data_IF_532396834525
#
_entry.id   IF_532396834525
#
_cell.length_a   1.000
_cell.length_b   1.000
_cell.length_c   1.000
_cell.angle_alpha   90.00
_cell.angle_beta   90.00
_cell.angle_gamma   90.00
#
_symmetry.space_group_name_H-M   'P 1'
#
loop_
_entity.id
_entity.type
_entity.pdbx_description
1 polymer ?
#
# COMPACT_ATOMS: atom_id res chain seq x y z
N UNK A 1 0.09 -3.76 -5.04
CA UNK A 1 0.67 -3.47 -3.34
C UNK A 1 -0.39 -2.81 -2.32
N UNK A 2 -1.48 -2.39 -3.25
CA UNK A 2 -2.83 -1.93 -2.55
C UNK A 2 -3.51 -3.36 -1.55
N UNK A 3 -3.58 -4.40 -2.76
CA UNK A 3 -3.90 -5.62 -2.11
C UNK A 3 -3.58 -6.11 -0.78
N UNK A 4 -2.19 -6.29 -1.65
CA UNK A 4 -1.03 -6.63 -0.35
C UNK A 4 -1.04 -5.62 0.74
N UNK A 5 -1.18 -4.67 1.08
CA UNK A 5 -1.64 -3.18 2.01
C UNK A 5 -2.63 -3.76 2.58
N UNK A 6 -3.85 -3.80 2.05
CA UNK A 6 -4.94 -4.17 3.05
C UNK A 6 -5.29 -5.91 3.99
N UNK A 7 -4.28 -6.97 2.87
CA UNK A 7 -4.10 -8.30 3.86
C UNK A 7 -3.52 -7.59 4.95
N UNK A 8 -2.22 -7.51 5.02
CA UNK A 8 -1.35 -6.88 5.91
C UNK A 8 -2.04 -5.80 7.05
N UNK A 9 -2.90 -4.83 6.69
CA UNK A 9 -3.67 -4.15 7.57
C UNK A 9 -4.89 -5.10 8.57
N UNK A 10 -5.99 -5.87 7.79
CA UNK A 10 -6.74 -7.39 8.56
C UNK A 10 -5.93 -8.01 9.49
N UNK A 11 -4.46 -8.16 9.38
CA UNK A 11 -3.44 -8.45 11.08
C UNK A 11 -3.56 -7.70 11.68
N UNK A 12 -3.22 -6.26 11.71
CA UNK A 12 -3.37 -5.65 12.87
C UNK A 12 -4.32 -6.14 13.84
N UNK A 13 -3.98 -6.27 15.17
CA UNK A 13 -5.14 -5.75 16.51
C UNK A 13 -4.88 -4.51 16.93
N UNK A 14 -4.79 -3.51 16.69
CA UNK A 14 -4.91 -2.20 17.00
C UNK A 14 -5.44 -1.08 16.18
N UNK A 15 -6.01 -0.12 16.26
CA UNK A 15 -6.07 0.70 15.47
C UNK A 15 -4.77 1.88 14.85
N UNK A 16 -4.89 1.76 13.62
CA UNK A 16 -3.55 2.16 13.07
C UNK A 16 -3.26 2.15 11.50
N UNK A 17 -2.31 2.32 11.21
CA UNK A 17 -1.98 1.83 9.51
C UNK A 17 -0.96 1.15 9.20
N UNK A 18 -1.05 0.44 8.16
CA UNK A 18 -0.56 -0.12 7.11
C UNK A 18 0.44 0.54 6.32
N UNK A 19 1.59 1.15 6.09
CA UNK A 19 2.26 1.14 4.92
C UNK A 19 3.40 0.45 4.43
N UNK A 20 2.68 0.27 2.98
CA UNK A 20 3.60 -0.41 2.22
C UNK A 20 4.49 -0.44 1.12
N UNK A 21 5.81 -0.41 0.61
CA UNK A 21 6.55 0.31 -0.52
C UNK A 21 7.14 -0.85 -1.22
N UNK A 22 7.11 -0.82 -1.84
CA UNK A 22 7.60 -1.68 -2.90
C UNK A 22 8.74 -0.52 -3.65
N UNK A 23 10.23 -0.85 -3.77
CA UNK A 23 11.08 0.35 -3.99
C UNK A 23 12.08 -0.46 -5.41
N UNK A 24 12.12 0.18 -6.30
CA UNK A 24 13.15 -0.33 -7.21
C UNK A 24 14.10 0.62 -7.27
N UNK A 25 14.90 0.05 -8.52
CA UNK A 25 16.05 1.30 -9.09
C UNK A 25 15.84 1.40 -10.48
N UNK A 26 15.02 1.41 -10.84
CA UNK A 26 14.89 1.32 -12.52
C UNK A 26 13.96 2.94 -12.34
N UNK A 27 12.83 2.99 -13.36
CA UNK A 27 11.73 3.79 -13.93
C UNK A 27 11.52 4.52 -12.83
N UNK A 28 10.46 3.15 -12.46
CA UNK A 28 10.02 3.67 -11.00
C UNK A 28 10.62 3.69 -9.56
N UNK A 29 10.76 4.46 -9.23
CA UNK A 29 11.47 4.54 -7.50
C UNK A 29 10.42 3.81 -6.84
N UNK A 30 9.64 4.00 -6.45
CA UNK A 30 8.44 3.48 -5.94
C UNK A 30 7.48 2.99 -6.05
N UNK A 31 6.41 2.19 -5.48
CA UNK A 31 5.25 1.80 -5.20
C UNK A 31 5.09 1.70 -4.40
N UNK A 32 4.18 2.88 -3.44
CA UNK A 32 3.65 3.26 -1.85
C UNK A 32 2.05 2.17 -1.90
N UNK A 33 1.91 1.57 -0.45
CA UNK A 33 0.50 1.79 -0.35
C UNK A 33 0.10 1.75 1.07
N UNK A 34 -0.61 2.76 2.00
CA UNK A 34 -1.24 2.82 3.22
C UNK A 34 -3.06 1.93 2.67
N UNK A 35 -2.97 1.16 4.07
CA UNK A 35 -4.23 0.82 4.84
C UNK A 35 -4.54 0.93 5.98
N UNK A 36 -5.57 0.34 6.41
CA UNK A 36 -6.15 0.55 8.18
C UNK A 36 -7.34 -0.80 7.93
N UNK A 37 -7.48 -1.16 9.18
CA UNK A 37 -8.00 -2.58 9.94
C UNK A 37 -9.60 -2.13 9.10
N UNK A 38 -9.98 -0.97 8.88
CA UNK A 38 -11.39 -0.58 8.64
C UNK A 38 -11.19 -0.60 6.53
N UNK A 39 -10.42 -0.85 5.99
CA UNK A 39 -10.27 -1.08 4.69
C UNK A 39 -10.34 0.31 4.02
N UNK A 40 -9.96 1.42 4.73
CA UNK A 40 -9.21 2.64 3.83
C UNK A 40 -8.13 2.19 2.98
N UNK A 41 -8.22 2.43 1.99
CA UNK A 41 -6.97 2.25 1.26
C UNK A 41 -6.65 3.51 0.61
N UNK A 42 -5.49 3.78 -0.22
CA UNK A 42 -4.79 4.52 -1.28
C UNK A 42 -3.27 4.23 -1.30
N UNK A 43 -3.26 4.21 -2.98
CA UNK A 43 -1.86 3.96 -3.44
C UNK A 43 -1.37 5.35 -4.17
N UNK A 44 -0.18 5.00 -4.13
CA UNK A 44 0.86 5.98 -5.45
C UNK A 44 2.04 5.54 -5.89
N UNK A 45 2.56 5.71 -7.19
CA UNK A 45 3.55 5.83 -7.99
C UNK A 45 4.59 6.79 -7.48
N UNK A 46 5.69 6.56 -7.56
CA UNK A 46 7.02 7.55 -7.44
C UNK A 46 8.00 7.50 -8.80
N UNK A 47 7.91 8.52 -9.56
CA UNK A 47 8.96 8.09 -10.67
C UNK A 47 10.72 8.42 -10.37
N UNK A 48 11.74 8.07 -10.74
CA UNK A 48 12.90 8.67 -10.68
C UNK A 48 12.91 9.66 -11.64
N UNK A 49 13.47 11.31 -11.48
CA UNK A 49 13.51 12.47 -12.08
C UNK A 49 13.86 12.25 -13.85
N UNK A 50 14.84 11.31 -13.82
CA UNK A 50 15.25 11.03 -15.27
C UNK A 50 14.57 10.30 -16.28
N UNK A 51 13.57 9.51 -16.19
CA UNK A 51 12.42 8.95 -16.93
C UNK A 51 12.22 9.48 -18.08
N UNK A 52 12.69 8.82 -19.45
CA UNK A 52 12.77 8.63 -20.45
C UNK A 52 11.35 8.41 -20.96
N UNK A 53 10.29 9.49 -20.87
CA UNK A 53 8.74 8.84 -21.21
C UNK A 53 8.67 8.34 -22.25
N UNK A 54 9.30 8.23 -23.16
CA UNK A 54 9.63 7.30 -24.37
C UNK A 54 9.95 6.04 -24.67
N UNK A 55 9.91 5.18 -23.21
CA UNK A 55 10.36 4.00 -23.51
C UNK A 55 9.26 3.45 -24.10
N UNK A 56 8.56 2.08 -24.16
CA UNK A 56 7.38 1.46 -24.61
C UNK A 56 7.49 0.89 -23.09
N UNK A 57 8.08 0.59 -22.45
CA UNK A 57 7.89 -0.74 -20.77
C UNK A 57 8.57 0.24 -19.81
N UNK A 58 8.34 0.73 -18.37
CA UNK A 58 9.05 1.09 -17.58
C UNK A 58 10.18 0.12 -16.72
N UNK A 59 11.30 0.09 -16.49
CA UNK A 59 12.31 -0.71 -16.26
C UNK A 59 11.91 -0.65 -14.58
N UNK A 60 11.43 -2.39 -14.29
CA UNK A 60 11.37 -2.40 -12.89
C UNK A 60 12.38 -3.47 -12.55
N UNK A 61 13.45 -2.62 -11.66
CA UNK A 61 13.79 -3.67 -10.92
C UNK A 61 13.98 -3.52 -9.65
N UNK A 62 13.50 -4.77 -8.47
CA UNK A 62 13.31 -4.81 -7.30
C UNK A 62 13.78 -4.24 -6.39
N UNK A 63 14.02 -4.00 -5.55
CA UNK A 63 15.23 -3.70 -4.50
C UNK A 63 15.21 -3.86 -3.31
N UNK A 64 14.10 -3.75 -2.79
CA UNK A 64 13.44 -4.26 -1.34
C UNK A 64 11.62 -3.68 -1.19
N UNK A 65 11.36 -4.24 -0.13
CA UNK A 65 9.64 -4.13 0.20
C UNK A 65 10.26 -4.07 1.56
N UNK A 66 9.32 -2.73 1.75
CA UNK A 66 9.40 -2.02 3.13
C UNK A 66 7.93 -2.05 3.71
N UNK A 67 7.38 -2.73 5.02
CA UNK A 67 6.19 -2.55 5.97
C UNK A 67 6.45 -1.85 7.12
N UNK A 68 5.89 -0.40 6.94
CA UNK A 68 5.71 0.36 8.03
C UNK A 68 4.44 0.38 9.24
N UNK A 69 4.86 -0.16 10.46
CA UNK A 69 3.17 0.39 11.21
C UNK A 69 3.12 1.29 11.92
N UNK A 70 1.99 1.98 11.97
CA UNK A 70 1.90 3.20 12.55
C UNK A 70 0.64 2.99 13.51
N UNK A 71 0.30 3.66 14.91
CA UNK A 71 -0.55 3.77 15.87
C UNK A 71 -1.43 4.28 14.98
N UNK A 72 -2.80 4.73 15.71
CA UNK A 72 -3.66 6.01 15.47
C UNK A 72 -2.97 6.98 15.63
N UNK A 73 -2.36 7.26 16.14
CA UNK A 73 -1.91 8.74 16.89
C UNK A 73 -0.85 9.38 15.87
N UNK A 74 -0.17 8.42 14.82
CA UNK A 74 0.72 8.45 13.68
C UNK A 74 2.01 8.20 14.30
N UNK A 75 2.32 7.62 15.32
CA UNK A 75 3.70 6.81 15.14
C UNK A 75 4.10 5.76 14.82
N UNK A 76 5.31 5.16 14.25
CA UNK A 76 5.77 4.23 14.19
C UNK A 76 6.13 3.55 15.61
N UNK A 77 5.59 2.24 14.82
CA UNK A 77 5.30 0.97 16.00
C UNK A 77 6.83 0.35 15.59
N UNK A 78 6.52 -0.31 14.25
CA UNK A 78 7.55 -1.11 13.73
C UNK A 78 7.69 -0.58 12.20
N UNK A 79 8.72 -1.15 11.66
CA UNK A 79 9.39 -1.02 10.39
C UNK A 79 10.30 -2.56 9.74
N UNK A 80 10.27 -2.90 8.86
CA UNK A 80 10.16 -4.06 8.40
C UNK A 80 10.66 -3.81 7.18
N UNK A 81 11.81 -4.09 6.66
CA UNK A 81 12.64 -4.05 5.23
C UNK A 81 13.32 -5.75 4.86
N UNK A 82 13.07 -6.18 3.79
CA UNK A 82 13.10 -7.56 3.36
C UNK A 82 13.88 -6.74 2.17
N UNK A 83 15.24 -7.36 1.54
CA UNK A 83 15.35 -7.37 0.07
C UNK A 83 14.90 -8.18 -0.57
N UNK A 84 14.45 -7.15 -2.10
CA UNK A 84 12.79 -7.71 -2.40
C UNK A 84 13.71 -9.09 -3.65
N UNK A 85 12.82 -10.46 -3.50
CA UNK A 85 12.66 -11.30 -4.58
C UNK A 85 12.67 -10.57 -6.10
N UNK A 86 13.06 -11.23 -6.71
CA UNK A 86 12.62 -10.85 -8.42
C UNK A 86 11.66 -11.71 -8.36
N UNK A 87 10.26 -10.98 -8.72
CA UNK A 87 8.98 -11.55 -8.71
C UNK A 87 7.97 -10.73 -8.74
N UNK A 88 6.71 -10.93 -8.38
CA UNK A 88 5.63 -10.35 -7.77
C UNK A 88 5.51 -9.58 -6.46
N UNK A 89 4.52 -8.86 -6.78
CA UNK A 89 4.12 -8.46 -5.02
C UNK A 89 3.89 -9.53 -4.03
N UNK A 90 3.27 -10.47 -4.75
CA UNK A 90 2.53 -12.04 -3.99
C UNK A 90 3.85 -12.42 -3.61
N UNK A 91 5.08 -12.56 -4.24
CA UNK A 91 6.29 -13.67 -3.95
C UNK A 91 7.10 -12.52 -3.21
N UNK A 92 7.17 -11.12 -3.13
CA UNK A 92 7.69 -10.07 -1.82
C UNK A 92 6.96 -10.27 -0.66
N UNK A 93 5.41 -10.31 -0.37
CA UNK A 93 4.48 -10.35 0.23
C UNK A 93 4.74 -11.57 1.21
N UNK A 94 4.87 -12.57 0.39
CA UNK A 94 5.14 -13.89 1.40
C UNK A 94 6.12 -14.09 1.98
N UNK A 95 7.74 -13.69 1.19
CA UNK A 95 8.64 -13.54 1.26
C UNK A 95 8.73 -12.47 2.72
N UNK A 96 7.96 -11.70 2.78
CA UNK A 96 7.71 -10.68 4.59
C UNK A 96 7.41 -11.23 5.24
N UNK A 97 6.20 -12.02 4.92
CA UNK A 97 5.75 -12.57 6.06
C UNK A 97 6.54 -13.45 6.89
N UNK A 98 7.33 -14.28 6.15
CA UNK A 98 7.65 -15.41 5.88
C UNK A 98 9.47 -15.04 7.10
N UNK A 99 9.84 -13.62 6.73
CA UNK A 99 11.14 -13.12 6.95
C UNK A 99 10.90 -12.37 8.54
N UNK A 100 9.87 -11.46 8.46
CA UNK A 100 9.72 -10.59 9.47
C UNK A 100 8.57 -11.13 10.44
N UNK A 101 7.54 -11.45 9.93
CA UNK A 101 6.45 -11.86 10.99
C UNK A 101 6.46 -13.52 10.99
N UNK A 102 7.70 -14.39 10.96
CA UNK A 102 7.80 -15.54 10.70
C UNK A 102 6.31 -16.71 10.64
N UNK A 103 5.56 -15.95 9.22
CA UNK A 103 4.35 -16.97 9.33
C UNK A 103 4.51 -17.54 7.69
N UNK A 104 4.58 -18.79 7.81
CA UNK A 104 4.61 -19.51 6.80
C UNK A 104 3.01 -19.50 6.09
N UNK A 105 3.10 -18.39 4.43
CA UNK A 105 2.07 -18.25 3.82
C UNK A 105 1.83 -18.71 2.42
N UNK A 106 0.90 -18.52 1.97
CA UNK A 106 0.65 -18.36 0.47
C UNK A 106 0.15 -16.83 -0.07
N UNK A 107 0.23 -16.23 -1.10
CA UNK A 107 -0.48 -15.25 -1.76
C UNK A 107 -0.20 -15.17 -3.14
N UNK A 108 -1.59 -14.81 -3.53
CA UNK A 108 -1.84 -15.08 -4.69
C UNK A 108 -2.47 -13.57 -5.01
N UNK A 109 -1.94 -12.68 -5.93
CA UNK A 109 -2.44 -11.34 -6.15
C UNK A 109 -2.31 -11.20 -8.06
N UNK A 110 -3.58 -10.90 -8.80
CA UNK A 110 -3.65 -10.59 -9.92
C UNK A 110 -4.25 -9.21 -10.55
N UNK A 111 -4.01 -8.70 -11.30
CA UNK A 111 -5.01 -7.78 -11.64
C UNK A 111 -4.45 -6.97 -13.34
N UNK A 112 -6.06 -6.72 -14.13
CA UNK A 112 -6.01 -6.51 -14.98
C UNK A 112 -6.42 -4.94 -15.33
N UNK A 113 -5.10 -4.03 -16.09
CA UNK A 113 -5.88 -2.90 -17.02
C UNK A 113 -6.78 -3.30 -17.69
N UNK A 114 -7.59 -1.80 -17.69
CA UNK A 114 -8.65 -2.29 -18.74
C UNK A 114 -7.86 -1.60 -20.16
N UNK A 115 -7.72 -2.22 -21.34
CA UNK A 115 -7.26 -1.95 -22.55
C UNK A 115 -7.80 -1.16 -23.35
N UNK A 116 -8.83 -0.37 -23.49
CA UNK A 116 -9.74 0.93 -23.94
C UNK A 116 -9.46 1.89 -22.77
N UNK A 117 -9.66 1.95 -21.80
CA UNK A 117 -9.02 2.98 -20.74
C UNK A 117 -7.99 2.68 -19.54
N UNK A 118 -6.67 2.95 -19.94
CA UNK A 118 -5.97 2.37 -18.85
C UNK A 118 -5.60 2.81 -17.44
N UNK A 119 -6.79 3.99 -17.56
CA UNK A 119 -6.92 4.64 -16.12
C UNK A 119 -7.66 3.83 -15.29
N UNK A 120 -8.08 2.78 -15.88
CA UNK A 120 -9.16 1.60 -14.83
C UNK A 120 -8.78 0.54 -14.93
N UNK A 121 -9.27 -0.11 -13.85
CA UNK A 121 -8.67 -1.89 -14.08
C UNK A 121 -10.23 -2.33 -14.28
N UNK A 122 -9.97 -3.77 -15.23
CA UNK A 122 -11.04 -4.30 -15.86
C UNK A 122 -11.00 -5.74 -14.15
N UNK A 123 -9.76 -5.45 -13.60
CA UNK A 123 -10.61 -6.38 -12.23
C UNK A 123 -8.58 -6.30 -11.10
N UNK A 124 -9.23 -6.63 -10.10
CA UNK A 124 -8.03 -6.74 -9.04
C UNK A 124 -8.36 -7.75 -8.08
N UNK A 125 -7.87 -8.41 -7.90
CA UNK A 125 -8.53 -10.15 -7.20
C UNK A 125 -7.09 -10.65 -5.96
N UNK A 126 -7.45 -11.50 -5.21
CA UNK A 126 -6.16 -12.09 -4.16
C UNK A 126 -6.66 -12.70 -3.32
N UNK A 127 -5.46 -13.82 -2.86
CA UNK A 127 -6.40 -14.20 -1.34
C UNK A 127 -4.46 -14.18 -0.76
N UNK A 128 -4.60 -14.50 0.72
CA UNK A 128 -3.58 -14.65 1.42
C UNK A 128 -3.71 -15.59 2.39
N UNK A 129 -3.50 -16.88 2.29
CA UNK A 129 -3.14 -17.74 3.55
C UNK A 129 -2.37 -17.61 4.70
N UNK A 130 -2.60 -18.07 5.29
CA UNK A 130 -2.05 -18.09 6.70
C UNK A 130 -1.80 -19.09 7.38
N UNK A 131 -0.91 -20.00 7.68
CA UNK A 131 -0.43 -20.94 8.24
C UNK A 131 -0.40 -20.46 9.77
N UNK A 132 -1.39 -21.54 10.77
CA UNK A 132 -1.05 -21.46 12.26
C UNK A 132 -0.02 -22.25 12.38
N UNK A 133 0.93 -21.42 13.72
CA UNK A 133 1.98 -21.92 14.05
C UNK A 133 2.37 -23.16 14.64
N UNK A 134 1.19 -23.97 14.66
CA UNK A 134 0.35 -25.34 15.56
C UNK A 134 0.03 -26.31 14.43
N UNK A 135 -0.27 -25.87 12.86
CA UNK A 135 -0.86 -26.22 12.13
C UNK A 135 0.32 -27.37 11.89
N UNK A 136 0.00 -28.61 11.89
CA UNK A 136 0.58 -30.07 11.74
C UNK A 136 1.32 -30.41 10.31
N UNK A 137 2.39 -30.81 9.78
CA UNK A 137 2.52 -31.02 8.77
C UNK A 137 1.67 -32.06 7.76
N UNK A 138 1.09 -32.81 7.81
CA UNK A 138 0.50 -32.80 7.27
C UNK A 138 -1.14 -31.91 7.04
N UNK A 139 -1.50 -31.11 6.99
CA UNK A 139 -2.27 -30.16 7.15
C UNK A 139 -1.48 -28.90 6.47
N UNK A 140 -0.38 -28.57 6.74
CA UNK A 140 0.46 -28.02 5.69
C UNK A 140 0.38 -28.36 4.66
N UNK A 141 0.66 -29.80 4.05
CA UNK A 141 0.68 -30.43 2.91
C UNK A 141 -0.06 -30.24 2.37
N UNK A 142 -1.50 -30.38 2.97
CA UNK A 142 -2.97 -30.25 1.93
C UNK A 142 -2.82 -28.94 1.78
N UNK A 143 -2.38 -27.89 2.74
CA UNK A 143 -2.86 -26.60 2.05
C UNK A 143 -2.11 -26.26 0.93
N UNK A 144 -0.86 -26.66 1.37
CA UNK A 144 0.39 -26.24 -0.12
C UNK A 144 -0.51 -27.02 -1.27
N UNK A 145 -0.63 -28.04 -1.29
CA UNK A 145 -1.70 -28.95 -2.85
C UNK A 145 -2.74 -28.19 -3.00
N UNK A 146 -3.51 -27.20 -1.46
CA UNK A 146 -5.17 -26.75 -2.30
C UNK A 146 -4.19 -25.18 -2.97
N UNK A 147 -2.98 -24.98 -2.69
CA UNK A 147 -2.92 -23.83 -3.17
C UNK A 147 -1.96 -23.50 -4.78
N UNK A 148 -1.78 -24.91 -4.67
CA UNK A 148 -0.91 -25.32 -6.02
C UNK A 148 -1.63 -25.68 -7.21
N UNK A 149 -3.02 -26.05 -6.93
CA UNK A 149 -3.91 -26.84 -8.06
C UNK A 149 -4.97 -25.44 -8.13
N UNK A 150 -4.56 -24.60 -7.39
CA UNK A 150 -5.98 -23.19 -8.09
C UNK A 150 -5.82 -23.24 -9.18
N UNK A 151 -6.53 -22.52 -10.11
CA UNK A 151 -6.86 -22.00 -11.13
C UNK A 151 -6.28 -20.58 -11.18
N UNK A 152 -6.10 -20.18 -12.27
CA UNK A 152 -5.31 -18.44 -12.59
C UNK A 152 -6.75 -18.30 -11.88
N UNK A 153 -6.22 -16.48 -10.98
CA UNK A 153 -7.15 -15.88 -10.58
C UNK A 153 -8.07 -14.88 -11.30
N UNK A 154 -7.73 -14.78 -12.88
CA UNK A 154 -8.71 -14.30 -13.63
C UNK A 154 -10.33 -14.84 -13.41
N UNK A 155 -9.99 -16.33 -13.54
CA UNK A 155 -10.99 -17.51 -13.60
C UNK A 155 -12.27 -16.71 -12.83
N UNK A 156 -12.01 -16.63 -11.54
CA UNK A 156 -12.78 -15.82 -10.47
C UNK A 156 -13.75 -14.68 -10.66
N UNK A 157 -13.03 -14.09 -12.13
CA UNK A 157 -14.18 -12.83 -12.28
C UNK A 157 -14.64 -12.69 -13.84
N UNK A 158 -15.94 -12.91 -14.03
CA UNK A 158 -16.72 -12.72 -15.31
C UNK A 158 -17.86 -11.57 -15.28
N UNK A 159 -17.12 -10.64 -16.50
CA UNK A 159 -18.52 -9.75 -16.56
C UNK A 159 -18.83 -8.90 -15.26
N UNK A 160 -17.82 -8.50 -15.16
CA UNK A 160 -17.70 -7.34 -13.90
C UNK A 160 -18.27 -8.06 -12.41
N UNK A 161 -18.07 -9.27 -12.52
CA UNK A 161 -18.72 -10.03 -11.20
C UNK A 161 -17.29 -10.95 -10.56
N UNK A 162 -17.46 -10.53 -9.31
CA UNK A 162 -16.36 -12.04 -8.78
C UNK A 162 -16.72 -12.79 -8.12
N UNK A 163 -16.86 -14.27 -8.26
CA UNK A 163 -16.93 -15.34 -7.66
C UNK A 163 -15.79 -15.66 -6.62
N UNK A 164 -16.40 -14.58 -5.17
CA UNK A 164 -15.54 -14.98 -4.08
C UNK A 164 -15.92 -16.49 -3.66
N UNK A 165 -17.06 -16.79 -3.80
CA UNK A 165 -17.58 -17.98 -2.64
C UNK A 165 -16.49 -18.86 -3.71
N UNK A 166 -16.91 -18.96 -5.03
CA UNK A 166 -16.26 -20.58 -5.86
C UNK A 166 -14.64 -20.41 -5.26
N UNK A 167 -13.85 -18.92 -5.07
CA UNK A 167 -12.37 -19.36 -4.62
C UNK A 167 -12.17 -19.67 -3.08
N UNK A 168 -13.08 -18.76 -2.40
CA UNK A 168 -13.19 -19.33 -0.64
C UNK A 168 -13.30 -21.00 -0.88
N UNK A 169 -14.46 -21.79 -1.76
CA UNK A 169 -14.79 -23.28 -1.66
C UNK A 169 -13.29 -24.00 -2.56
N UNK A 170 -12.41 -23.43 -3.06
CA UNK A 170 -11.11 -23.96 -3.62
C UNK A 170 -10.38 -23.81 -2.37
N UNK A 171 -9.80 -22.63 -2.11
CA UNK A 171 -9.10 -22.20 -1.05
C UNK A 171 -9.33 -22.89 0.26
N UNK A 172 -10.65 -23.30 0.92
CA UNK A 172 -10.92 -24.38 2.25
C UNK A 172 -10.27 -25.60 1.86
N UNK A 173 -10.31 -26.12 0.99
CA UNK A 173 -10.06 -27.65 0.52
C UNK A 173 -11.06 -28.30 0.99
N UNK A 174 -10.59 -29.22 2.04
CA UNK A 174 -10.71 -30.20 3.06
C UNK A 174 -11.86 -29.87 4.40
N UNK A 175 -11.60 -28.90 4.86
CA UNK A 175 -12.13 -27.70 5.95
C UNK A 175 -12.98 -27.27 5.91
N UNK A 176 -13.97 -26.48 6.96
CA UNK A 176 -14.71 -25.75 7.23
C UNK A 176 -14.22 -24.52 7.57
N UNK A 177 -15.04 -23.68 6.47
CA UNK A 177 -14.38 -22.03 6.63
C UNK A 177 -15.57 -21.44 7.68
N UNK A 178 -15.19 -20.34 8.41
CA UNK A 178 -15.91 -19.68 9.18
C UNK A 178 -15.71 -18.43 8.38
N UNK A 179 -16.47 -17.21 8.16
CA UNK A 179 -16.77 -15.69 7.39
C UNK A 179 -16.66 -14.87 8.96
N UNK A 180 -15.45 -14.12 9.09
CA UNK A 180 -15.35 -13.48 10.58
C UNK A 180 -15.51 -12.21 10.22
N UNK A 181 -15.05 -11.58 8.79
CA UNK A 181 -15.45 -10.53 8.18
C UNK A 181 -15.56 -10.20 6.86
N UNK A 182 -16.32 -9.58 6.61
CA UNK A 182 -16.88 -8.95 5.76
C UNK A 182 -16.12 -7.61 5.33
N UNK A 183 -15.69 -6.54 4.26
CA UNK A 183 -14.72 -5.25 4.11
C UNK A 183 -15.12 -5.17 2.49
N UNK A 184 -15.96 -3.89 2.73
CA UNK A 184 -15.65 -3.09 1.11
C UNK A 184 -15.10 -2.22 1.18
N UNK A 185 -13.74 -2.76 0.81
CA UNK A 185 -12.23 -1.50 0.59
C UNK A 185 -12.93 -0.21 -0.22
N UNK A 186 -12.16 0.80 0.58
CA UNK A 186 -12.77 2.12 0.15
C UNK A 186 -11.20 3.33 -0.51
N UNK A 187 -10.99 3.76 -1.29
CA UNK A 187 -10.29 4.95 -1.31
C UNK A 187 -10.63 5.95 -0.58
N UNK A 188 -9.52 6.32 0.27
CA UNK A 188 -9.65 6.96 1.00
C UNK A 188 -8.20 8.10 1.25
N UNK A 189 -8.18 9.24 0.89
CA UNK A 189 -6.94 9.85 1.44
C UNK A 189 -7.35 11.10 2.42
N UNK A 190 -6.58 11.38 3.76
CA UNK A 190 -7.06 12.13 4.79
C UNK A 190 -5.97 13.16 4.36
N UNK A 191 -5.83 13.53 3.75
CA UNK A 191 -5.46 14.92 3.39
C UNK A 191 -5.63 15.80 3.45
N UNK A 192 -5.40 17.16 3.96
CA UNK A 192 -6.29 18.43 4.50
C UNK A 192 -5.20 19.42 4.87
N UNK A 193 -5.33 20.44 4.53
CA UNK A 193 -4.30 22.09 4.43
C UNK A 193 -3.68 21.95 5.79
N UNK A 194 -4.49 21.31 6.71
CA UNK A 194 -4.17 21.16 8.18
C UNK A 194 -2.90 20.32 8.53
N UNK A 195 -3.00 19.63 7.75
CA UNK A 195 -1.96 18.32 7.33
C UNK A 195 -0.77 18.77 6.76
N UNK A 196 -1.03 19.64 5.61
CA UNK A 196 -0.02 20.50 4.58
C UNK A 196 1.09 21.32 5.82
N UNK A 197 0.11 22.01 6.28
CA UNK A 197 0.87 22.66 6.86
C UNK A 197 1.33 22.31 8.36
N UNK A 198 1.56 21.14 9.00
CA UNK A 198 1.97 20.72 9.98
C UNK A 198 2.91 20.24 9.37
N UNK A 199 3.33 19.40 8.42
CA UNK A 199 4.20 19.21 8.04
C UNK A 199 5.01 20.14 7.15
N UNK A 200 4.75 21.04 6.74
CA UNK A 200 5.61 22.45 6.27
C UNK A 200 6.16 22.92 7.56
N UNK A 201 5.44 23.23 8.51
CA UNK A 201 5.83 23.72 9.84
C UNK A 201 7.37 22.61 10.38
N UNK A 202 7.70 21.75 9.93
CA UNK A 202 8.40 21.26 9.79
C UNK A 202 10.31 21.34 9.05
N UNK A 203 9.77 22.21 7.98
CA UNK A 203 11.00 22.93 7.33
C UNK A 203 11.92 23.78 8.57
N UNK A 204 13.07 24.03 7.86
CA UNK A 204 13.68 25.03 8.84
C UNK A 204 13.68 26.56 8.66
N UNK A 205 13.63 27.25 9.41
CA UNK A 205 13.75 28.37 9.56
C UNK A 205 13.73 29.43 8.12
N UNK A 206 14.73 29.04 7.42
CA UNK A 206 15.11 29.80 6.47
C UNK A 206 14.08 29.36 5.14
N UNK A 207 13.59 28.25 4.69
CA UNK A 207 13.00 27.81 3.94
C UNK A 207 11.51 28.43 4.08
N UNK A 208 11.20 28.48 5.48
CA UNK A 208 9.83 29.14 5.53
C UNK A 208 9.92 30.28 5.20
N UNK A 209 11.21 31.32 5.54
CA UNK A 209 11.22 32.75 5.52
C UNK A 209 11.39 32.90 3.98
N UNK A 210 12.17 32.22 3.06
CA UNK A 210 11.65 32.08 1.95
C UNK A 210 10.68 32.10 1.08
N UNK A 211 9.67 30.98 1.58
CA UNK A 211 8.47 30.98 1.30
C UNK A 211 7.65 31.98 1.51
N UNK A 212 7.39 32.48 2.42
CA UNK A 212 6.82 33.67 3.39
C UNK A 212 7.18 35.01 2.61
N UNK A 213 8.40 34.87 1.91
CA UNK A 213 8.77 36.14 1.05
C UNK A 213 7.89 36.30 -0.32
N UNK A 214 7.46 35.08 -0.70
CA UNK A 214 7.01 34.86 -1.93
C UNK A 214 5.68 35.75 -2.71
N UNK A 215 5.47 36.42 -3.63
CA UNK A 215 4.13 36.73 -3.84
C UNK A 215 2.66 36.22 -4.31
N UNK A 216 3.07 34.94 -4.45
CA UNK A 216 1.82 33.58 -5.36
C UNK A 216 1.86 32.83 -3.99
N UNK A 217 0.70 32.79 -3.89
CA UNK A 217 0.97 30.98 -3.24
C UNK A 217 1.46 29.55 -3.47
N UNK A 218 1.89 28.98 -2.79
CA UNK A 218 2.66 27.84 -3.14
C UNK A 218 1.17 26.67 -3.66
N UNK A 219 1.80 26.11 -4.65
CA UNK A 219 0.78 25.18 -5.00
C UNK A 219 1.25 23.72 -4.58
N UNK A 220 0.49 22.76 -3.85
CA UNK A 220 1.25 21.67 -3.25
C UNK A 220 0.15 20.70 -3.61
N UNK A 221 0.43 19.63 -4.23
CA UNK A 221 -0.17 18.65 -5.30
C UNK A 221 -0.01 17.25 -4.54
N UNK A 222 -0.89 17.03 -3.53
CA UNK A 222 -1.12 15.57 -2.85
C UNK A 222 -0.99 14.13 -3.68
N UNK A 223 0.41 13.57 -3.50
CA UNK A 223 0.55 12.09 -4.54
C UNK A 223 -0.01 11.03 -4.86
N UNK A 224 -1.04 11.08 -3.55
CA UNK A 224 -1.87 9.88 -3.68
C UNK A 224 -3.43 10.51 -4.21
N UNK A 225 -3.75 11.34 -3.96
CA UNK A 225 -4.54 11.94 -4.73
C UNK A 225 -4.99 13.46 -5.55
N UNK A 226 -4.37 13.69 -5.67
CA UNK A 226 -3.91 14.77 -6.69
C UNK A 226 -4.79 15.67 -6.41
N UNK A 227 -5.21 16.31 -5.05
CA UNK A 227 -6.10 17.39 -4.96
C UNK A 227 -5.02 18.28 -4.73
N UNK A 228 -4.90 19.73 -5.22
CA UNK A 228 -4.31 20.75 -5.02
C UNK A 228 -4.36 21.60 -3.96
N UNK A 229 -3.26 22.19 -3.47
CA UNK A 229 -3.91 23.00 -2.03
C UNK A 229 -2.99 24.07 -1.93
N UNK A 230 -3.36 25.35 -2.02
CA UNK A 230 -2.94 26.94 -2.64
C UNK A 230 -2.47 27.23 -1.54
N UNK A 231 -1.07 27.44 -0.72
CA UNK A 231 -1.06 27.71 0.33
C UNK A 231 -0.13 29.38 0.61
N UNK A 232 -0.78 30.37 1.11
CA UNK A 232 -0.53 31.76 0.67
C UNK A 232 0.62 31.99 1.46
N UNK A 233 1.67 33.25 1.22
CA UNK A 233 2.49 33.70 1.94
C UNK A 233 2.35 33.82 3.08
N UNK A 234 0.92 34.40 3.84
CA UNK A 234 0.98 34.80 5.33
C UNK A 234 0.64 33.64 5.91
N UNK A 235 0.27 32.14 5.04
CA UNK A 235 0.01 31.35 6.29
C UNK A 235 1.62 30.72 6.67
N UNK A 236 2.87 30.95 5.76
CA UNK A 236 4.24 30.54 6.67
C UNK A 236 4.69 31.96 7.61
N UNK A 237 4.11 33.10 7.24
CA UNK A 237 4.30 34.25 8.27
C UNK A 237 3.85 33.75 9.80
N UNK A 238 2.12 32.72 9.35
CA UNK A 238 1.72 32.23 10.80
C UNK A 238 2.99 31.36 11.46
N UNK A 239 3.07 30.57 10.67
CA UNK A 239 3.65 29.05 11.06
C UNK A 239 5.01 29.54 11.56
N UNK A 240 6.10 30.98 11.30
CA UNK A 240 7.09 31.40 11.45
C UNK A 240 7.03 32.02 12.83
N UNK A 241 5.87 32.23 13.18
CA UNK A 241 4.97 33.24 14.56
C UNK A 241 5.25 32.01 15.66
N UNK A 242 4.46 30.81 15.49
CA UNK A 242 4.08 29.96 15.91
C UNK A 242 5.40 29.48 16.71
N UNK A 243 6.59 28.73 15.55
CA UNK A 243 8.10 28.49 15.86
C UNK A 243 8.90 29.00 16.86
N UNK A 244 8.94 30.61 16.53
CA UNK A 244 9.09 31.26 17.59
C UNK A 244 8.68 31.59 18.96
N UNK A 245 7.23 30.93 19.08
CA UNK A 245 6.70 31.25 20.64
C UNK A 245 6.87 30.00 21.56
N UNK A 246 7.53 28.81 20.68
CA UNK A 246 7.73 27.83 21.42
C UNK A 246 9.47 27.46 21.95
N UNK A 247 9.84 28.14 21.86
CA UNK A 247 11.42 28.88 22.09
C UNK A 247 11.70 29.49 23.12
#
# INVERSE_FOLDING_TARGET
>A
TAIASLFLSNSLKFRGTISTFFKFSGDISQIQADSTPEGLVRATISHNELVNMNQAEPSLLPKNFEVIKTNEEGKRIQQSIIDAVQGTVSQNLASYLLQSEQVRSAVGIEAKVNEEDPSKLDYAIGFMVEAYPDLSEKDLAIMEQVVLTLPELNSFYKDGNYDLDGLLDLLRGPYEIEIIKEQNPVFFCPCTEERILKSLATLPERDLKDLASETKPLEIICDFCRTAYHISPEKFKELLTEKKGIN
#
